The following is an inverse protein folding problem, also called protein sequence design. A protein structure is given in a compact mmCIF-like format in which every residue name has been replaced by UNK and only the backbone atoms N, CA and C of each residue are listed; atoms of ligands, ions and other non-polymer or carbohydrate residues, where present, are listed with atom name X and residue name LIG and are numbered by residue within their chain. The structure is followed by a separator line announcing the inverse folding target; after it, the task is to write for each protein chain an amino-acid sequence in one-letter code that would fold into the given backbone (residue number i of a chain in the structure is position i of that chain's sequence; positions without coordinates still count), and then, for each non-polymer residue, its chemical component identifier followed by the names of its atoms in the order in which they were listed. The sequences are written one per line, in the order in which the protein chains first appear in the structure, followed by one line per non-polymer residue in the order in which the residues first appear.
data_IF_046776493104
#
_entry.id   IF_046776493104
#
_cell.length_a   1.000
_cell.length_b   1.000
_cell.length_c   1.000
_cell.angle_alpha   90.00
_cell.angle_beta   90.00
_cell.angle_gamma   90.00
#
_symmetry.space_group_name_H-M   'P 1'
#
loop_
_entity.id
_entity.type
_entity.pdbx_description
1 polymer ?
#
# COMPACT_ATOMS: atom_id res chain seq x y z
N UNK A 1 17.03 21.27 -6.12
CA UNK A 1 15.48 20.65 -6.46
C UNK A 1 13.91 21.54 -6.78
N UNK A 2 13.78 21.92 -7.98
CA UNK A 2 12.79 22.84 -8.31
C UNK A 2 11.47 21.97 -7.78
N UNK A 3 10.57 22.73 -7.20
CA UNK A 3 8.92 22.20 -7.26
C UNK A 3 8.58 21.06 -7.86
N UNK A 4 9.10 21.68 -9.63
CA UNK A 4 8.23 20.70 -10.43
C UNK A 4 9.12 19.56 -10.46
N UNK A 5 10.12 19.32 -9.94
CA UNK A 5 10.96 18.22 -10.42
C UNK A 5 10.58 17.22 -9.06
N UNK A 6 10.45 17.89 -7.83
CA UNK A 6 10.18 17.13 -6.62
C UNK A 6 9.08 16.55 -6.95
N UNK A 7 7.97 17.24 -7.40
CA UNK A 7 6.58 17.01 -7.49
C UNK A 7 6.50 15.90 -8.68
N UNK A 8 7.26 15.79 -9.55
CA UNK A 8 7.76 14.48 -10.59
C UNK A 8 7.56 13.29 -10.42
N UNK A 9 9.09 13.56 -9.52
CA UNK A 9 9.73 12.33 -8.66
C UNK A 9 8.08 11.56 -7.49
N UNK A 10 7.93 12.45 -6.60
CA UNK A 10 6.58 11.66 -5.87
C UNK A 10 5.75 11.44 -6.57
N UNK A 11 5.08 11.96 -7.71
CA UNK A 11 4.07 11.56 -8.23
C UNK A 11 4.29 10.22 -9.38
N UNK A 12 5.53 10.04 -9.83
CA UNK A 12 5.88 8.91 -10.23
C UNK A 12 6.29 7.65 -9.17
N UNK A 13 7.06 7.79 -8.47
CA UNK A 13 6.88 6.58 -7.02
C UNK A 13 5.26 6.74 -6.27
N UNK A 14 4.71 7.54 -6.66
CA UNK A 14 3.01 7.62 -6.00
C UNK A 14 2.67 6.47 -6.65
N UNK A 15 2.36 6.80 -8.28
CA UNK A 15 1.76 5.92 -9.40
C UNK A 15 2.55 4.59 -9.30
N UNK A 16 3.74 4.23 -9.23
CA UNK A 16 4.07 2.50 -8.62
C UNK A 16 3.60 2.08 -7.94
N UNK A 17 3.85 3.07 -6.88
CA UNK A 17 3.43 2.30 -5.18
C UNK A 17 1.49 2.05 -4.95
N UNK A 18 0.69 2.61 -5.72
CA UNK A 18 -0.59 2.68 -6.12
C UNK A 18 -0.81 1.61 -6.85
N UNK A 19 0.03 1.51 -7.97
CA UNK A 19 -0.28 0.30 -9.06
C UNK A 19 -0.06 -1.22 -8.26
N UNK A 20 1.17 -0.93 -7.81
CA UNK A 20 1.45 -2.18 -6.93
C UNK A 20 -0.23 -2.84 -5.80
N UNK A 21 0.19 -1.78 -4.95
CA UNK A 21 -1.64 -1.89 -3.94
C UNK A 21 -2.56 -1.96 -5.15
N UNK A 22 -2.93 -1.30 -6.29
CA UNK A 22 -4.08 -1.83 -6.97
C UNK A 22 -4.20 -2.88 -7.50
N UNK A 23 -3.28 -4.21 -7.76
CA UNK A 23 -3.20 -5.55 -8.39
C UNK A 23 -3.93 -6.08 -7.11
N UNK A 24 -4.07 -5.97 -5.74
CA UNK A 24 -4.58 -6.34 -4.75
C UNK A 24 -6.27 -6.05 -4.52
N UNK A 25 -6.26 -5.10 -4.85
CA UNK A 25 -7.96 -4.25 -4.60
C UNK A 25 -8.56 -4.81 -5.16
N UNK A 26 -8.75 -5.09 -6.23
CA UNK A 26 -10.60 -6.30 -7.12
C UNK A 26 -10.96 -7.40 -5.99
N UNK A 27 -9.44 -7.81 -6.13
CA UNK A 27 -9.76 -9.49 -5.33
C UNK A 27 -9.72 -10.20 -3.68
N UNK A 28 -9.15 -8.50 -3.12
CA UNK A 28 -8.67 -8.84 -1.61
C UNK A 28 -10.08 -9.65 -1.13
N UNK A 29 -11.10 -9.10 -1.30
CA UNK A 29 -12.51 -9.43 -0.93
C UNK A 29 -12.90 -10.92 -0.99
N UNK A 30 -12.50 -11.39 -2.36
CA UNK A 30 -12.23 -12.26 -3.02
C UNK A 30 -11.40 -13.49 -2.53
N UNK A 31 -10.43 -13.18 -2.27
CA UNK A 31 -9.17 -13.86 -1.38
C UNK A 31 -10.38 -14.05 -0.04
N UNK A 32 -10.71 -13.00 0.83
CA UNK A 32 -11.30 -13.67 1.97
C UNK A 32 -12.09 -14.25 1.89
N UNK A 33 -13.39 -14.26 0.85
CA UNK A 33 -14.57 -15.11 0.67
C UNK A 33 -13.81 -16.73 0.45
N UNK A 34 -12.76 -16.70 -0.74
CA UNK A 34 -12.27 -17.75 -0.99
C UNK A 34 -11.44 -18.82 -0.09
N UNK A 35 -11.47 -18.28 1.19
CA UNK A 35 -10.40 -18.48 2.25
C UNK A 35 -12.00 -18.75 3.38
N UNK A 36 -12.99 -18.87 3.03
CA UNK A 36 -14.29 -19.35 3.67
C UNK A 36 -14.80 -17.71 4.89
N UNK A 37 -14.52 -16.78 4.53
CA UNK A 37 -14.96 -15.65 5.68
C UNK A 37 -16.16 -15.28 5.09
N UNK A 38 -17.64 -14.66 5.90
CA UNK A 38 -18.52 -14.80 5.58
C UNK A 38 -18.38 -12.88 5.15
N UNK A 39 -19.23 -12.26 4.65
CA UNK A 39 -19.12 -10.67 4.86
C UNK A 39 -19.12 -9.95 5.73
N UNK A 40 -19.20 -10.40 6.88
CA UNK A 40 -19.75 -9.49 8.18
C UNK A 40 -17.97 -9.65 8.58
N UNK A 41 -17.77 -11.00 8.53
CA UNK A 41 -16.35 -10.97 9.18
C UNK A 41 -15.12 -10.51 7.88
N UNK A 42 -15.25 -10.50 6.89
CA UNK A 42 -14.51 -9.13 5.69
C UNK A 42 -14.94 -7.78 6.56
N UNK A 43 -16.40 -7.29 6.87
CA UNK A 43 -16.45 -6.13 7.41
C UNK A 43 -15.79 -5.90 8.91
N UNK A 44 -15.42 -6.93 9.25
CA UNK A 44 -14.71 -7.04 10.53
C UNK A 44 -13.42 -6.50 10.43
N UNK A 45 -12.86 -7.39 9.57
CA UNK A 45 -11.42 -7.24 8.68
C UNK A 45 -10.96 -5.91 8.59
N UNK A 46 -12.02 -5.52 7.81
CA UNK A 46 -11.67 -4.06 7.09
C UNK A 46 -11.74 -2.85 8.34
N UNK A 47 -12.60 -3.15 9.05
CA UNK A 47 -12.59 -1.85 10.60
C UNK A 47 -11.26 -2.25 11.05
N UNK A 48 -11.11 -3.43 11.13
CA UNK A 48 -9.62 -3.71 12.38
C UNK A 48 -8.21 -2.65 11.77
N UNK A 49 -8.65 -3.07 9.85
CA UNK A 49 -7.50 -2.32 9.15
C UNK A 49 -7.71 -0.94 9.48
N UNK A 50 -8.83 -0.61 9.30
CA UNK A 50 -9.09 0.99 8.96
C UNK A 50 -8.40 1.22 10.63
N UNK A 51 -8.71 0.98 11.84
CA UNK A 51 -9.12 1.01 13.22
C UNK A 51 -7.42 1.10 13.81
N UNK A 52 -6.83 0.02 13.16
CA UNK A 52 -5.87 -0.20 13.75
C UNK A 52 -4.57 1.28 13.32
N UNK A 53 -4.95 1.50 11.49
CA UNK A 53 -4.15 2.31 10.96
C UNK A 53 -4.69 3.60 12.04
N UNK A 54 -5.29 4.02 11.99
CA UNK A 54 -5.85 5.46 12.79
C UNK A 54 -5.52 5.32 14.18
N UNK A 55 -5.58 4.15 15.14
CA UNK A 55 -4.98 4.28 16.10
C UNK A 55 -3.07 4.44 16.10
N UNK A 56 -2.80 3.91 15.21
CA UNK A 56 -1.08 3.96 15.40
C UNK A 56 -0.39 5.11 15.02
N UNK A 57 -1.29 5.85 13.98
CA UNK A 57 -0.92 7.14 13.30
C UNK A 57 -0.43 7.89 14.22
N UNK A 58 -0.89 7.90 15.46
CA UNK A 58 -0.36 9.15 16.60
C UNK A 58 1.01 8.44 17.01
N UNK A 59 1.26 7.52 17.75
CA UNK A 59 2.18 7.20 18.18
C UNK A 59 3.17 6.92 17.27
N UNK A 60 2.89 6.66 15.90
CA UNK A 60 3.95 6.51 15.10
C UNK A 60 4.47 7.51 14.30
N UNK A 61 3.70 8.44 14.70
CA UNK A 61 4.20 10.01 14.24
C UNK A 61 4.76 10.52 15.25
N UNK A 62 4.41 10.39 16.31
CA UNK A 62 5.36 10.95 17.60
C UNK A 62 7.02 10.14 17.31
N UNK A 63 6.71 8.57 16.88
CA UNK A 63 8.22 8.02 17.14
C UNK A 63 9.08 8.53 15.53
N UNK A 64 8.71 8.67 14.68
CA UNK A 64 8.86 9.24 12.99
C UNK A 64 9.79 10.66 13.55
N UNK A 65 8.86 11.63 14.41
CA UNK A 65 9.82 13.00 14.59
C UNK A 65 11.07 12.98 15.87
N UNK A 66 11.17 11.38 16.36
CA UNK A 66 11.99 11.31 17.28
C UNK A 66 13.43 10.84 16.75
N UNK A 67 13.02 9.29 15.75
CA UNK A 67 13.66 8.62 15.05
C UNK A 67 14.06 9.08 14.10
N UNK A 68 13.79 9.70 13.13
CA UNK A 68 14.13 10.32 11.74
C UNK A 68 12.95 9.29 10.39
N UNK A 69 13.01 10.40 9.68
CA UNK A 69 12.04 10.07 8.76
C UNK A 69 12.41 8.59 7.81
N UNK A 70 13.81 8.70 7.37
CA UNK A 70 14.43 7.37 6.77
C UNK A 70 13.92 6.21 7.50
N UNK A 71 14.39 6.18 8.86
CA UNK A 71 14.63 5.07 9.55
C UNK A 71 12.96 4.51 9.56
N UNK A 72 12.27 5.59 9.94
CA UNK A 72 10.52 5.01 10.08
C UNK A 72 9.60 5.04 8.62
N UNK A 73 10.67 5.14 7.28
CA UNK A 73 9.91 5.05 6.57
C UNK A 73 10.32 3.48 5.82
N UNK A 74 11.77 2.93 6.06
CA UNK A 74 12.51 1.72 6.13
C UNK A 74 11.40 0.32 6.94
N UNK A 75 10.94 1.30 8.08
CA UNK A 75 9.90 0.32 9.09
C UNK A 75 8.57 0.24 8.67
N UNK A 76 8.19 1.08 7.57
CA UNK A 76 6.78 0.80 6.92
C UNK A 76 7.15 -0.14 5.80
N UNK A 77 8.16 0.06 5.09
CA UNK A 77 8.33 -1.27 4.06
C UNK A 77 8.69 -2.20 4.73
N UNK A 78 9.29 -2.56 5.47
CA UNK A 78 9.03 -4.07 6.21
C UNK A 78 8.03 -4.33 6.99
N UNK A 79 6.92 -3.75 7.31
CA UNK A 79 6.19 -4.23 7.94
C UNK A 79 4.91 -4.15 6.64
N UNK A 80 5.45 -3.61 5.93
CA UNK A 80 3.94 -3.83 4.15
C UNK A 80 4.45 -4.99 3.61
N UNK A 81 5.88 -5.47 3.90
CA UNK A 81 6.56 -6.83 3.19
C UNK A 81 6.00 -8.11 4.01
N UNK A 82 6.10 -8.21 5.70
CA UNK A 82 5.88 -8.90 6.33
C UNK A 82 4.04 -8.54 6.39
N UNK A 83 3.13 -7.69 6.32
CA UNK A 83 1.61 -7.87 5.66
C UNK A 83 1.61 -8.63 4.50
N UNK A 84 2.17 -8.22 3.45
CA UNK A 84 1.47 -8.87 2.38
C UNK A 84 2.23 -10.61 2.32
N UNK A 85 3.37 -11.35 3.08
CA UNK A 85 3.38 -12.34 3.40
C UNK A 85 2.46 -13.13 4.23
N UNK A 86 2.17 -12.52 5.57
CA UNK A 86 1.21 -12.87 6.17
C UNK A 86 -0.17 -13.18 5.42
N UNK A 87 -0.47 -11.99 4.50
CA UNK A 87 -1.84 -12.50 3.98
C UNK A 87 -1.68 -13.75 3.31
N UNK A 88 -0.46 -13.78 2.32
CA UNK A 88 -0.64 -14.89 1.30
C UNK A 88 -0.49 -16.39 2.42
N UNK A 89 -0.13 -16.36 4.24
CA UNK A 89 -0.60 -17.78 4.97
C UNK A 89 -1.55 -17.61 5.18
N UNK A 90 -2.39 -16.54 5.27
CA UNK A 90 -3.29 -16.17 5.94
C UNK A 90 -4.52 -17.45 5.26
N UNK A 91 -6.02 -17.80 6.33
CA UNK A 91 -6.39 -18.76 6.25
C UNK A 91 -7.72 -19.03 7.01
N UNK A 92 -7.80 -17.83 8.25
CA UNK A 92 -8.79 -17.95 8.86
C UNK A 92 -9.06 -16.65 9.62
N UNK A 93 -10.56 -15.98 9.91
CA UNK A 93 -10.42 -14.57 10.40
C UNK A 93 -8.98 -14.02 11.25
N UNK A 94 -8.64 -14.87 12.35
CA UNK A 94 -8.19 -14.49 13.48
C UNK A 94 -6.78 -14.29 12.36
N UNK A 95 -5.91 -15.08 11.83
CA UNK A 95 -4.80 -14.66 10.91
C UNK A 95 -5.06 -12.89 9.81
N UNK A 96 -6.37 -12.99 9.34
CA UNK A 96 -7.01 -12.02 8.53
C UNK A 96 -6.69 -10.70 9.08
N UNK A 97 -6.83 -10.69 10.79
CA UNK A 97 -7.13 -9.93 11.34
C UNK A 97 -5.50 -9.05 12.03
N UNK A 98 -4.98 -9.96 12.01
CA UNK A 98 -3.25 -10.16 12.26
C UNK A 98 -2.60 -9.75 11.09
N UNK A 99 -3.00 -9.85 10.07
CA UNK A 99 -2.45 -9.23 8.66
C UNK A 99 -3.34 -7.82 8.58
N UNK A 100 -4.35 -7.89 8.84
CA UNK A 100 -4.64 -5.62 8.83
C UNK A 100 -4.30 -5.15 9.62
N UNK A 101 -4.19 -5.64 10.82
CA UNK A 101 -3.45 -5.14 12.18
C UNK A 101 -1.86 -4.81 11.41
N UNK A 102 -0.86 -5.60 11.16
CA UNK A 102 0.40 -5.25 10.74
C UNK A 102 0.10 -4.61 9.40
N UNK A 103 -0.51 -4.42 8.38
CA UNK A 103 -0.84 -3.76 6.87
C UNK A 103 -1.31 -2.47 7.88
N UNK A 104 -1.92 -1.63 8.50
CA UNK A 104 -2.48 -1.05 9.24
C UNK A 104 -1.65 -0.09 9.79
N UNK A 105 -0.45 -1.05 10.78
CA UNK A 105 0.85 -0.08 11.22
C UNK A 105 1.95 0.13 9.95
N UNK A 106 1.60 -0.60 8.91
CA UNK A 106 2.67 -0.24 7.73
C UNK A 106 2.15 1.06 6.95
N UNK A 107 0.48 1.45 6.94
CA UNK A 107 0.28 2.51 6.70
C UNK A 107 0.09 3.34 7.50
N UNK A 108 -0.10 3.59 8.88
CA UNK A 108 0.02 4.95 9.84
C UNK A 108 1.42 5.21 9.26
N UNK A 109 2.57 4.12 9.22
CA UNK A 109 3.88 5.01 9.40
C UNK A 109 4.09 6.00 7.82
N UNK A 110 3.49 5.23 6.97
CA UNK A 110 3.77 5.63 5.46
C UNK A 110 3.32 7.22 5.30
N UNK A 111 2.23 7.13 5.62
CA UNK A 111 1.33 8.39 6.01
C UNK A 111 2.29 9.71 6.68
N UNK A 112 2.84 9.11 7.86
CA UNK A 112 3.39 10.23 8.41
C UNK A 112 4.79 10.49 8.30
N UNK A 113 5.51 9.49 7.34
CA UNK A 113 6.40 10.03 7.12
C UNK A 113 6.56 10.28 5.54
N UNK A 114 6.32 10.15 4.07
CA UNK A 114 6.57 10.19 2.95
C UNK A 114 5.49 11.37 2.56
N UNK A 115 4.70 11.42 2.96
CA UNK A 115 3.47 12.66 2.50
C UNK A 115 4.06 13.63 3.20
N UNK A 116 4.63 13.73 4.44
CA UNK A 116 5.26 14.93 5.58
C UNK A 116 6.04 15.32 4.42
N UNK A 117 7.49 14.19 4.68
CA UNK A 117 8.53 15.10 3.69
C UNK A 117 8.40 15.73 2.49
N UNK A 118 7.50 15.00 2.02
CA UNK A 118 7.43 15.98 0.35
C UNK A 118 6.53 17.48 0.69
N UNK A 119 5.46 17.41 1.85
CA UNK A 119 4.83 18.56 2.02
C UNK A 119 6.08 19.59 2.41
N UNK A 120 7.16 19.46 3.23
CA UNK A 120 8.41 19.80 4.15
C UNK A 120 9.47 20.11 2.75
N UNK A 121 9.63 19.75 1.97
CA UNK A 121 10.60 19.38 1.10
C UNK A 121 10.15 21.15 -0.09
N UNK A 122 8.63 20.78 -0.61
CA UNK A 122 7.98 21.61 -1.72
C UNK A 122 7.87 23.10 -1.32
N UNK A 123 7.83 22.85 0.27
CA UNK A 123 8.09 24.65 0.87
C UNK A 123 9.09 25.19 0.89
N UNK A 124 10.47 24.36 0.66
CA UNK A 124 11.69 24.87 0.84
C UNK A 124 12.78 25.32 -0.21
N UNK A 125 11.59 24.69 -1.42
CA UNK A 125 12.16 23.91 -3.07
C UNK A 125 11.70 25.74 -3.27
N UNK A 126 12.18 25.58 -4.41
CA UNK A 126 12.51 27.20 -5.31
C UNK A 126 11.34 26.42 -6.85
N UNK A 127 10.58 27.58 -6.93
CA UNK A 127 9.78 27.61 -7.93
C UNK A 127 8.45 28.51 -7.60
N UNK A 128 7.88 28.68 -9.04
CA UNK A 128 6.59 29.17 -8.78
C UNK A 128 4.95 28.02 -8.08
N UNK A 129 5.62 27.27 -8.76
CA UNK A 129 4.13 26.14 -8.57
C UNK A 129 3.40 25.93 -7.57
N UNK A 130 2.42 26.07 -7.55
CA UNK A 130 1.34 26.33 -6.02
C UNK A 130 1.27 24.28 -5.46
N UNK A 131 1.16 24.35 -4.12
CA UNK A 131 0.96 23.35 -3.57
C UNK A 131 -0.22 22.03 -3.92
N UNK A 132 -1.10 23.26 -4.25
CA UNK A 132 -2.61 22.79 -5.02
C UNK A 132 -1.91 22.34 -6.12
N UNK A 133 -1.46 22.32 -7.23
CA UNK A 133 -1.45 22.16 -8.74
C UNK A 133 -0.62 20.54 -8.35
N UNK A 134 0.73 20.75 -7.58
CA UNK A 134 1.15 20.07 -7.42
C UNK A 134 0.18 19.08 -6.99
N UNK A 135 -0.09 18.77 -5.92
CA UNK A 135 -1.64 17.47 -4.90
C UNK A 135 -2.59 17.04 -6.46
N UNK A 136 -2.83 18.14 -7.12
CA UNK A 136 -3.27 17.75 -8.36
C UNK A 136 -2.84 16.32 -9.13
N UNK A 137 -1.48 16.57 -9.47
CA UNK A 137 -0.52 16.01 -10.36
C UNK A 137 -0.27 14.85 -9.67
N UNK A 138 0.17 15.05 -8.58
CA UNK A 138 -0.11 13.39 -7.40
C UNK A 138 -1.00 12.71 -7.69
N UNK A 139 -2.35 13.31 -7.07
CA UNK A 139 -3.30 12.42 -7.26
C UNK A 139 -3.99 11.65 -8.47
N UNK A 140 -3.77 12.39 -9.57
CA UNK A 140 -3.83 12.26 -10.85
C UNK A 140 -2.86 10.68 -11.31
N UNK A 141 -1.52 11.12 -10.97
CA UNK A 141 -0.91 10.03 -11.04
C UNK A 141 -1.16 8.45 -10.14
N UNK A 142 -1.79 8.93 -8.96
CA UNK A 142 -1.38 8.17 -7.90
C UNK A 142 -2.87 6.97 -8.61
N UNK A 143 -4.52 8.04 -9.08
CA UNK A 143 -5.35 7.51 -9.35
C UNK A 143 -5.26 6.50 -11.07
N UNK A 144 -4.17 7.29 -11.71
CA UNK A 144 -3.52 6.07 -12.79
C UNK A 144 -2.81 5.07 -12.55
N UNK A 145 -2.45 5.20 -11.49
CA UNK A 145 -1.31 3.88 -10.82
C UNK A 145 -2.32 3.30 -10.73
N UNK A 146 -3.22 3.58 -9.15
CA UNK A 146 -4.18 2.22 -8.97
C UNK A 146 -4.98 1.71 -10.17
N UNK A 147 -5.34 2.50 -11.16
CA UNK A 147 -6.47 2.32 -11.99
C UNK A 147 -5.82 1.19 -13.02
N UNK A 148 -4.46 0.88 -13.01
CA UNK A 148 -3.51 0.30 -14.22
C UNK A 148 -3.29 -0.78 -13.19
N UNK A 149 -3.08 -0.57 -12.19
CA UNK A 149 -3.02 -2.00 -11.01
C UNK A 149 -3.73 -2.67 -10.76
N UNK A 150 -5.17 -1.80 -10.69
CA UNK A 150 -6.72 -2.40 -10.38
C UNK A 150 -6.89 -3.60 -12.09
N UNK A 151 -6.94 -2.90 -13.10
CA UNK A 151 -6.97 -3.45 -14.40
C UNK A 151 -5.90 -4.78 -14.65
N UNK A 152 -4.91 -4.58 -13.88
CA UNK A 152 -3.88 -5.59 -14.06
C UNK A 152 -3.94 -7.11 -13.28
N UNK A 153 -4.72 -6.59 -11.58
CA UNK A 153 -5.09 -7.25 -10.85
C UNK A 153 -6.35 -8.09 -11.13
N UNK A 154 -7.00 -7.68 -12.10
CA UNK A 154 -8.33 -8.38 -12.29
C UNK A 154 -8.09 -9.59 -13.29
N UNK A 155 -7.23 -9.21 -13.93
CA UNK A 155 -6.63 -10.06 -14.97
C UNK A 155 -5.67 -11.25 -14.49
N UNK A 156 -4.86 -11.08 -13.32
CA UNK A 156 -4.03 -12.06 -12.65
C UNK A 156 -4.92 -13.38 -12.71
N UNK A 157 -5.78 -13.83 -11.69
CA UNK A 157 -6.46 -14.63 -11.28
C UNK A 157 -6.34 -15.51 -12.70
N UNK A 158 -6.94 -14.82 -13.53
CA UNK A 158 -7.40 -15.75 -14.73
C UNK A 158 -6.45 -16.47 -15.50
N UNK A 159 -5.31 -15.78 -15.18
CA UNK A 159 -3.75 -16.17 -15.98
C UNK A 159 -3.02 -16.95 -14.71
N UNK A 160 -3.32 -17.33 -13.77
CA UNK A 160 -2.44 -17.57 -12.16
C UNK A 160 -3.10 -18.91 -12.34
N UNK A 161 -4.36 -19.43 -12.36
CA UNK A 161 -4.91 -21.31 -13.03
C UNK A 161 -4.08 -21.25 -13.92
N UNK A 162 -4.27 -20.72 -14.71
CA UNK A 162 -3.43 -21.48 -16.16
C UNK A 162 -2.14 -21.72 -16.24
N UNK A 163 -1.15 -20.95 -15.63
CA UNK A 163 0.21 -20.81 -15.41
C UNK A 163 0.95 -21.58 -14.28
N UNK A 164 0.22 -21.73 -13.16
CA UNK A 164 0.94 -22.39 -11.82
C UNK A 164 -0.16 -23.64 -11.52
N UNK A 165 0.20 -24.49 -12.03
CA UNK A 165 -0.56 -25.87 -12.26
C UNK A 165 -0.44 -26.45 -10.46
N UNK A 166 -0.04 -25.92 -9.44
CA UNK A 166 -0.14 -26.08 -7.65
C UNK A 166 -0.51 -24.85 -7.12
N UNK A 167 -0.87 -24.12 -7.59
CA UNK A 167 -1.25 -22.69 -7.16
C UNK A 167 -2.91 -22.95 -5.79
N UNK A 168 -2.08 -22.83 -4.40
CA UNK A 168 -3.15 -22.98 -3.73
C UNK A 168 -4.66 -21.79 -3.70
N UNK A 169 -4.55 -20.91 -4.27
CA UNK A 169 -5.37 -19.90 -4.59
C UNK A 169 -5.26 -19.39 -5.76
N UNK A 170 -6.51 -19.08 -6.74
CA UNK A 170 -6.22 -18.64 -7.72
C UNK A 170 -5.94 -16.70 -7.60
N UNK A 171 -5.80 -16.65 -6.63
CA UNK A 171 -5.06 -15.55 -6.35
C UNK A 171 -3.67 -15.23 -5.51
N UNK A 172 -3.02 -16.18 -5.47
CA UNK A 172 -1.83 -16.40 -5.50
C UNK A 172 -0.68 -15.31 -6.06
N UNK A 173 -1.28 -15.70 -7.73
CA UNK A 173 -0.12 -14.79 -8.43
C UNK A 173 -0.25 -13.57 -8.45
N UNK A 174 -1.41 -12.63 -7.63
CA UNK A 174 -2.22 -11.29 -7.16
C UNK A 174 -1.02 -11.14 -5.83
N UNK A 175 -0.89 -11.69 -4.77
CA UNK A 175 -0.05 -11.96 -3.63
C UNK A 175 1.14 -11.61 -3.97
N UNK A 176 1.71 -12.68 -4.70
CA UNK A 176 3.38 -12.69 -5.41
C UNK A 176 3.48 -11.55 -5.99
N UNK A 177 2.60 -10.93 -7.04
CA UNK A 177 2.98 -9.52 -7.89
C UNK A 177 2.92 -8.54 -6.71
N UNK A 178 2.45 -8.42 -5.98
CA UNK A 178 2.54 -7.21 -4.75
C UNK A 178 3.39 -7.00 -3.97
N UNK A 179 3.89 -8.25 -3.79
CA UNK A 179 4.78 -8.87 -2.98
C UNK A 179 6.21 -8.49 -3.90
N UNK A 180 6.56 -8.67 -5.13
CA UNK A 180 7.59 -7.97 -5.63
C UNK A 180 7.81 -6.85 -5.75
N UNK A 181 6.17 -6.08 -5.92
CA UNK A 181 6.13 -5.36 -6.71
C UNK A 181 6.58 -3.80 -5.51
N UNK A 182 6.46 -4.39 -4.28
CA UNK A 182 6.54 -3.80 -3.29
C UNK A 182 8.23 -3.54 -2.84
N UNK A 183 9.24 -4.64 -3.11
CA UNK A 183 10.60 -4.79 -2.94
C UNK A 183 11.14 -3.80 -4.10
N UNK A 184 10.34 -3.63 -5.29
CA UNK A 184 10.93 -3.41 -6.63
C UNK A 184 10.31 -1.53 -6.54
N UNK A 185 9.42 -0.88 -5.45
CA UNK A 185 9.06 0.41 -5.13
C UNK A 185 9.64 1.06 -3.95
N UNK A 186 10.17 0.04 -3.16
CA UNK A 186 10.94 0.25 -1.92
C UNK A 186 12.36 1.09 -2.14
N UNK A 187 12.85 1.06 -3.72
CA UNK A 187 14.03 1.98 -3.92
C UNK A 187 13.64 2.64 -5.00
#
# INVERSE_FOLDING_TARGET
MTKEILTRHYAIHQACHWAVVGMLVPVLILIFQFHGLTLKEVGIVMAVWVGSTAVLEIPLGSFTDKYGRKLTYLLSLLLNLVGATSLYFASNIQTFCLTAIILGAARAVYSGTLDAWFYDYFHTSSGTMTFHSASAIVNLMTTLGLAIGAYLGGLLPNIGIAVIHNANSPYDLNIIATLIGNIGSSF
#
